data_IF_157325445034
#
_entry.id   IF_157325445034
#
_cell.length_a   1.000
_cell.length_b   1.000
_cell.length_c   1.000
_cell.angle_alpha   90.00
_cell.angle_beta   90.00
_cell.angle_gamma   90.00
#
_symmetry.space_group_name_H-M   'P 1'
#
loop_
_entity.id
_entity.type
_entity.pdbx_description
1 polymer ?
#
# COMPACT_ATOMS: atom_id res chain seq x y z
N UNK A 1 8.22 -6.46 14.14
CA UNK A 1 7.33 -5.79 13.65
C UNK A 1 6.90 -4.61 14.15
N UNK A 2 8.12 -3.11 13.45
CA UNK A 2 8.58 -1.87 14.13
C UNK A 2 7.19 -0.94 14.58
N UNK A 3 6.16 -0.82 14.03
CA UNK A 3 5.29 0.23 14.01
C UNK A 3 4.37 -0.72 15.43
N UNK A 4 3.64 -1.72 15.63
CA UNK A 4 3.61 -2.39 16.80
C UNK A 4 4.43 -2.18 18.05
N UNK A 5 6.00 -2.36 17.97
CA UNK A 5 6.74 -1.71 18.86
C UNK A 5 6.88 -0.53 19.32
N UNK A 6 6.77 0.63 18.27
CA UNK A 6 6.25 1.91 18.96
C UNK A 6 5.11 2.56 19.48
N UNK A 7 3.87 1.45 19.47
CA UNK A 7 2.51 1.49 19.84
C UNK A 7 3.08 1.12 21.76
N UNK A 8 4.13 0.06 21.63
CA UNK A 8 4.28 -0.34 22.71
C UNK A 8 5.27 0.46 23.60
N UNK A 9 6.17 1.43 23.35
CA UNK A 9 7.10 2.43 23.57
C UNK A 9 6.11 3.81 23.36
N UNK A 10 4.89 3.67 23.08
CA UNK A 10 4.05 5.35 23.13
C UNK A 10 4.84 6.18 22.54
N UNK A 11 5.74 5.75 21.52
CA UNK A 11 6.09 6.08 20.50
C UNK A 11 5.52 6.99 19.14
N UNK A 12 5.35 8.33 18.95
CA UNK A 12 4.04 8.62 18.24
C UNK A 12 2.60 8.26 18.37
N UNK A 13 1.43 9.64 18.75
CA UNK A 13 0.53 9.04 18.47
C UNK A 13 -0.23 8.16 17.64
N UNK A 14 -1.47 7.47 17.52
CA UNK A 14 -2.20 7.03 16.91
C UNK A 14 -2.10 7.13 15.68
N UNK A 15 -2.81 8.11 14.87
CA UNK A 15 -2.28 8.71 13.99
C UNK A 15 -1.30 8.79 13.16
N UNK A 16 -0.05 9.34 13.48
CA UNK A 16 1.11 9.31 13.15
C UNK A 16 1.59 7.60 12.98
N UNK A 17 1.17 6.69 13.51
CA UNK A 17 1.46 5.14 13.36
C UNK A 17 0.86 4.69 12.60
N UNK A 18 -0.58 5.13 12.23
CA UNK A 18 -1.01 4.61 10.84
C UNK A 18 -1.00 5.31 9.86
N UNK A 19 -0.41 6.41 9.80
CA UNK A 19 0.06 7.13 8.49
C UNK A 19 1.15 6.04 7.78
N UNK A 20 2.52 5.90 9.40
CA UNK A 20 3.55 4.96 8.87
C UNK A 20 3.43 3.93 8.22
N UNK A 21 2.02 3.07 8.42
CA UNK A 21 1.61 1.90 8.04
C UNK A 21 1.48 2.25 6.88
N UNK A 22 0.25 3.23 6.53
CA UNK A 22 -0.31 3.23 5.20
C UNK A 22 0.93 3.86 4.19
N UNK A 23 2.17 4.99 4.78
CA UNK A 23 3.29 4.85 3.71
C UNK A 23 4.24 3.34 3.51
N UNK A 24 4.20 2.69 4.49
CA UNK A 24 4.58 1.23 4.30
C UNK A 24 4.58 0.38 3.18
N UNK A 25 2.80 0.43 3.34
CA UNK A 25 1.87 -0.03 2.11
C UNK A 25 2.02 0.53 0.64
N UNK A 26 1.92 1.72 0.58
CA UNK A 26 1.87 2.75 -0.38
C UNK A 26 3.76 2.01 -0.94
N UNK A 27 4.51 2.17 -0.35
CA UNK A 27 5.99 1.75 -0.95
C UNK A 27 5.96 0.37 -0.73
N UNK A 28 5.49 -0.33 -0.81
CA UNK A 28 5.44 -1.75 -1.57
C UNK A 28 4.29 -2.28 -3.00
N UNK A 29 3.35 -1.12 -2.75
CA UNK A 29 2.59 -1.14 -3.91
C UNK A 29 3.58 -0.43 -5.33
N UNK A 30 4.25 0.78 -5.00
CA UNK A 30 5.19 1.25 -5.74
C UNK A 30 6.42 0.69 -6.17
N UNK A 31 6.60 -0.48 -5.23
CA UNK A 31 7.33 -1.36 -5.59
C UNK A 31 6.87 -2.62 -6.51
N UNK A 32 5.32 -2.85 -6.35
CA UNK A 32 4.84 -4.10 -7.16
C UNK A 32 4.58 -3.34 -9.09
N UNK A 33 4.60 -2.30 -8.83
CA UNK A 33 4.70 -1.26 -9.74
C UNK A 33 5.70 -0.83 -10.90
N UNK A 34 6.93 -0.87 -9.92
CA UNK A 34 8.13 -0.79 -10.55
C UNK A 34 8.65 -1.73 -11.17
N UNK A 35 8.29 -2.69 -10.85
CA UNK A 35 8.91 -4.43 -11.19
C UNK A 35 8.17 -4.72 -12.53
N UNK A 36 6.84 -4.42 -12.65
CA UNK A 36 6.24 -5.34 -14.05
C UNK A 36 4.78 -4.23 -14.09
N UNK A 37 4.84 -3.01 -13.68
CA UNK A 37 3.85 -2.24 -14.24
C UNK A 37 2.85 -2.51 -13.22
N UNK A 38 1.65 -2.39 -14.16
CA UNK A 38 -0.18 -2.77 -13.63
C UNK A 38 -0.38 -3.95 -13.46
N UNK A 39 0.28 -4.81 -14.21
CA UNK A 39 0.21 -6.22 -13.22
C UNK A 39 1.00 -6.68 -12.70
N UNK A 40 2.46 -6.17 -12.28
CA UNK A 40 3.19 -6.40 -11.33
C UNK A 40 2.33 -6.37 -10.21
N UNK A 41 1.77 -5.05 -9.72
CA UNK A 41 0.74 -4.26 -8.65
C UNK A 41 -0.79 -5.09 -8.56
N UNK A 42 -1.42 -5.42 -9.97
CA UNK A 42 -2.17 -6.42 -9.78
C UNK A 42 -2.09 -7.63 -9.25
N UNK A 43 -1.03 -8.42 -9.70
CA UNK A 43 -0.69 -10.07 -9.21
C UNK A 43 -0.31 -9.87 -7.45
N UNK A 44 0.55 -8.68 -7.07
CA UNK A 44 1.00 -8.41 -5.61
C UNK A 44 -0.50 -8.56 -5.14
N UNK A 45 -1.52 -7.76 -5.24
CA UNK A 45 -2.49 -7.02 -4.64
C UNK A 45 -3.39 -8.67 -4.20
N UNK A 46 -3.46 -9.25 -5.77
CA UNK A 46 -3.98 -10.97 -5.14
C UNK A 46 -3.39 -11.55 -4.34
N UNK A 47 -2.57 -11.70 -4.25
CA UNK A 47 -1.28 -12.26 -3.13
C UNK A 47 -1.92 -12.09 -2.05
N UNK A 48 -2.15 -10.92 -1.66
CA UNK A 48 -2.66 -10.67 -0.11
C UNK A 48 -3.28 -11.40 0.38
N UNK A 49 -3.48 -11.28 1.74
CA UNK A 49 -4.44 -11.72 2.64
C UNK A 49 -5.61 -11.24 2.29
N UNK A 50 -6.61 -11.91 2.41
CA UNK A 50 -8.64 -11.65 2.45
C UNK A 50 -8.70 -10.61 3.39
N UNK A 51 -7.84 -10.72 4.91
CA UNK A 51 -7.74 -9.15 5.91
C UNK A 51 -7.05 -7.55 4.84
N UNK A 52 -6.30 -8.05 4.55
CA UNK A 52 -5.67 -7.04 3.85
C UNK A 52 -6.45 -6.39 2.16
N UNK A 53 -6.85 -7.39 2.07
CA UNK A 53 -7.79 -6.98 0.28
C UNK A 53 -8.75 -6.49 1.04
N UNK A 54 -9.43 -6.21 2.35
CA UNK A 54 -10.90 -5.52 2.62
C UNK A 54 -10.57 -4.22 3.29
N UNK A 55 -9.52 -3.95 3.80
CA UNK A 55 -9.23 -2.44 3.83
C UNK A 55 -9.41 -1.65 2.93
N UNK A 56 -10.04 -0.70 3.32
CA UNK A 56 -10.86 0.51 2.70
C UNK A 56 -9.69 0.97 2.30
N UNK A 57 -8.12 1.83 3.46
CA UNK A 57 -7.26 2.62 2.47
C UNK A 57 -6.52 2.26 1.50
N UNK A 58 -6.27 0.66 1.70
CA UNK A 58 -5.19 0.22 0.94
C UNK A 58 -5.95 -0.45 -0.35
N UNK A 59 -7.73 -0.30 0.00
CA UNK A 59 -8.67 -0.39 -1.51
C UNK A 59 -8.16 0.87 -2.73
N UNK A 60 -8.18 2.02 -1.60
CA UNK A 60 -8.39 3.67 -2.52
C UNK A 60 -7.21 3.66 -3.47
N UNK A 61 -5.89 3.10 -2.47
CA UNK A 61 -4.26 3.70 -2.46
C UNK A 61 -4.24 2.86 -3.60
N UNK A 62 -4.53 1.41 -3.81
CA UNK A 62 -4.53 0.51 -4.92
C UNK A 62 -5.28 1.23 -6.37
N UNK A 63 -6.55 1.69 -5.73
CA UNK A 63 -6.97 2.54 -7.65
C UNK A 63 -6.51 3.60 -7.74
N UNK A 64 -6.02 4.46 -6.61
CA UNK A 64 -5.04 5.70 -7.34
C UNK A 64 -3.65 4.68 -8.42
N UNK A 65 -2.70 3.94 -7.81
CA UNK A 65 -1.98 3.85 -8.29
C UNK A 65 -2.61 3.11 -9.80
N UNK A 66 -3.59 2.08 -9.77
CA UNK A 66 -4.13 1.35 -10.92
C UNK A 66 -4.57 2.80 -12.15
N UNK A 67 -5.21 3.82 -11.64
CA UNK A 67 -5.19 4.94 -12.36
C UNK A 67 -4.05 5.63 -12.93
N UNK A 68 -2.87 5.93 -12.47
CA UNK A 68 -1.76 6.55 -12.38
C UNK A 68 -1.25 5.78 -13.72
N UNK A 69 -1.32 4.28 -13.78
CA UNK A 69 -0.67 3.46 -14.39
C UNK A 69 -1.09 3.38 -15.77
N UNK A 70 -2.72 3.63 -15.82
CA UNK A 70 -3.14 2.99 -17.31
C UNK A 70 -3.36 4.95 -17.68
N UNK A 71 -3.08 5.81 -17.08
CA UNK A 71 -2.66 6.79 -18.27
C UNK A 71 -1.50 7.09 -18.80
N UNK A 72 -0.70 6.00 -18.55
CA UNK A 72 0.60 5.96 -19.22
C UNK A 72 0.80 6.05 -20.89
N UNK A 73 -0.32 5.17 -21.01
CA UNK A 73 -0.27 4.64 -22.59
C UNK A 73 -0.86 5.60 -23.76
N UNK A 74 -0.95 7.21 -23.44
CA UNK A 74 -1.79 8.37 -23.91
C UNK A 74 -0.32 9.33 -23.99
N UNK A 75 0.99 8.68 -24.61
CA UNK A 75 1.96 9.71 -24.61
C UNK A 75 2.65 9.43 -26.62
#
# INVERSE_FOLDING_TARGET
DIIPSMAKAHVGDEEHRAMLEQQAWIGLMDQARADNGSEGLRNWWKNQSRKTRHQVALQVAMAEHLIECDDHDTA
#
